data_IF_625450818970
#
_entry.id   IF_625450818970
#
_cell.length_a   1.000
_cell.length_b   1.000
_cell.length_c   1.000
_cell.angle_alpha   90.00
_cell.angle_beta   90.00
_cell.angle_gamma   90.00
#
_symmetry.space_group_name_H-M   'P 1'
#
loop_
_entity.id
_entity.type
_entity.pdbx_description
1 polymer ?
#
# COMPACT_ATOMS: atom_id res chain seq x y z
N UNK A 1 -10.14 56.93 -3.14
CA UNK A 1 -10.33 56.45 -2.05
C UNK A 1 -10.73 55.17 -3.08
N UNK A 2 -9.57 54.68 -3.11
CA UNK A 2 -9.74 53.37 -4.04
C UNK A 2 -9.58 51.91 -3.15
N UNK A 3 -10.93 51.21 -3.00
CA UNK A 3 -11.04 50.11 -2.18
C UNK A 3 -10.59 49.09 -3.07
N UNK A 4 -9.98 48.43 -2.49
CA UNK A 4 -9.20 46.93 -3.14
C UNK A 4 -9.70 46.10 -2.09
N UNK A 5 -10.49 45.07 -2.81
CA UNK A 5 -11.15 43.92 -2.56
C UNK A 5 -10.08 42.98 -2.43
N UNK A 6 -9.62 42.73 -1.84
CA UNK A 6 -8.78 41.46 -1.30
C UNK A 6 -10.18 40.18 -1.35
N UNK A 7 -9.90 39.63 -2.53
CA UNK A 7 -10.77 38.50 -2.76
C UNK A 7 -9.51 37.15 -2.34
N UNK A 8 -10.22 36.86 -1.02
CA UNK A 8 -9.45 35.34 -0.86
C UNK A 8 -10.28 34.46 -1.52
N UNK A 9 -9.52 33.55 -1.95
CA UNK A 9 -10.61 32.27 -2.57
C UNK A 9 -9.51 31.53 -1.67
N UNK A 10 -10.33 30.31 -1.30
CA UNK A 10 -9.63 29.32 -0.92
C UNK A 10 -9.00 28.59 -2.10
N UNK A 11 -7.56 28.25 -1.31
CA UNK A 11 -6.25 27.35 -2.08
C UNK A 11 -7.30 26.00 -2.36
N UNK A 12 -8.21 25.56 -3.13
CA UNK A 12 -8.29 24.20 -3.27
C UNK A 12 -8.36 23.75 -4.61
N UNK A 13 -7.47 24.57 -5.65
CA UNK A 13 -7.33 24.02 -7.36
C UNK A 13 -5.66 24.40 -7.40
N UNK A 14 -4.55 23.94 -6.53
CA UNK A 14 -3.60 23.79 -7.39
C UNK A 14 -3.90 22.94 -8.69
N UNK A 15 -4.13 23.34 -9.62
CA UNK A 15 -4.39 23.06 -11.26
C UNK A 15 -2.74 22.73 -11.72
N UNK A 16 -1.79 21.41 -11.87
CA UNK A 16 -1.23 20.92 -12.51
C UNK A 16 -1.52 21.64 -13.80
N UNK A 17 -1.08 22.63 -14.67
CA UNK A 17 -1.44 23.10 -15.72
C UNK A 17 0.23 23.58 -16.79
N UNK A 18 0.88 22.77 -16.16
CA UNK A 18 2.04 22.55 -17.31
C UNK A 18 3.05 21.28 -17.60
N UNK A 19 2.04 20.63 -18.06
CA UNK A 19 3.00 19.43 -18.68
C UNK A 19 2.02 18.92 -20.38
N UNK A 20 1.55 20.48 -21.37
CA UNK A 20 0.89 19.98 -22.05
C UNK A 20 1.34 20.93 -23.39
N UNK A 21 3.22 20.52 -23.50
CA UNK A 21 3.89 20.92 -24.64
C UNK A 21 4.78 20.22 -25.29
N UNK A 22 4.50 19.11 -25.47
CA UNK A 22 5.44 18.52 -26.24
C UNK A 22 4.86 17.17 -27.02
N UNK A 23 3.81 17.09 -27.88
CA UNK A 23 3.53 16.49 -28.48
C UNK A 23 2.90 17.34 -30.11
N UNK A 24 4.09 17.90 -31.16
CA UNK A 24 4.26 17.78 -31.99
C UNK A 24 5.33 17.22 -32.69
N UNK A 25 4.40 16.10 -33.51
CA UNK A 25 5.13 15.45 -34.97
C UNK A 25 4.56 13.82 -35.19
N UNK A 26 3.84 13.52 -35.11
CA UNK A 26 3.08 12.31 -35.99
C UNK A 26 2.94 12.65 -36.90
N UNK A 27 3.93 12.65 -38.36
CA UNK A 27 3.72 12.77 -39.83
C UNK A 27 3.21 11.70 -40.08
N UNK A 28 2.10 12.36 -40.65
CA UNK A 28 1.23 11.48 -41.79
C UNK A 28 1.89 10.03 -42.39
N UNK A 29 1.38 9.10 -42.61
CA UNK A 29 1.63 7.81 -43.48
C UNK A 29 0.60 7.01 -42.99
N UNK A 30 -0.11 6.79 -44.48
CA UNK A 30 -0.87 5.85 -45.16
C UNK A 30 -2.14 5.12 -44.47
N UNK A 31 -3.28 5.73 -45.13
CA UNK A 31 -4.52 5.63 -44.87
C UNK A 31 -4.78 4.08 -45.60
N UNK A 32 -5.10 2.88 -45.10
CA UNK A 32 -6.08 1.83 -45.24
C UNK A 32 -6.02 0.74 -44.11
N UNK A 33 -6.96 1.11 -42.98
CA UNK A 33 -7.81 -0.19 -42.72
C UNK A 33 -7.83 0.06 -41.50
N UNK A 34 -9.46 -0.04 -40.87
CA UNK A 34 -10.17 0.31 -39.42
C UNK A 34 -9.43 0.73 -38.60
N UNK A 35 -9.38 2.30 -38.50
CA UNK A 35 -8.92 2.61 -37.08
C UNK A 35 -9.54 2.47 -35.88
N UNK A 36 -9.02 1.55 -35.16
CA UNK A 36 -8.87 1.48 -33.45
C UNK A 36 -8.51 2.80 -33.27
N UNK A 37 -9.25 3.88 -32.48
CA UNK A 37 -8.18 4.97 -31.74
C UNK A 37 -7.03 4.38 -31.25
N UNK A 38 -5.93 4.84 -31.36
CA UNK A 38 -4.87 4.75 -31.11
C UNK A 38 -4.88 4.90 -29.04
N UNK A 39 -4.72 3.83 -28.00
CA UNK A 39 -5.14 3.54 -27.07
C UNK A 39 -4.38 4.94 -26.71
N UNK A 40 -4.92 6.00 -25.52
CA UNK A 40 -4.69 7.18 -25.59
C UNK A 40 -3.60 6.87 -24.35
N UNK A 41 -2.05 5.95 -24.31
CA UNK A 41 -1.13 5.76 -23.59
C UNK A 41 -1.02 7.08 -22.83
N UNK A 42 -1.42 7.21 -21.47
CA UNK A 42 -1.11 8.56 -20.54
C UNK A 42 0.39 8.25 -20.13
N UNK A 43 1.24 9.21 -20.53
CA UNK A 43 2.66 9.06 -20.47
C UNK A 43 2.88 8.27 -18.64
N UNK A 44 3.98 7.58 -18.95
CA UNK A 44 4.25 7.56 -17.21
C UNK A 44 5.01 8.77 -16.89
N UNK A 45 4.21 9.50 -15.71
CA UNK A 45 5.10 10.56 -15.13
C UNK A 45 5.25 10.33 -13.83
N UNK A 46 6.28 10.50 -13.11
CA UNK A 46 6.78 10.29 -11.35
C UNK A 46 6.26 11.20 -11.35
N UNK A 47 5.63 11.43 -10.25
CA UNK A 47 5.35 11.94 -8.98
C UNK A 47 6.04 12.41 -7.87
N UNK A 48 6.18 13.29 -7.04
CA UNK A 48 6.22 13.85 -5.84
C UNK A 48 5.13 14.74 -5.18
N UNK A 49 4.28 13.98 -4.58
CA UNK A 49 3.36 15.26 -4.02
C UNK A 49 3.38 14.73 -2.11
N UNK A 50 3.53 16.09 -1.43
CA UNK A 50 3.55 15.42 -0.10
C UNK A 50 2.11 17.02 0.26
N UNK A 51 1.27 16.12 1.39
CA UNK A 51 0.13 16.16 1.91
C UNK A 51 0.10 17.54 2.79
N UNK A 52 -0.71 17.67 3.74
CA UNK A 52 -0.48 19.04 4.51
C UNK A 52 -0.56 18.50 6.04
N UNK A 53 -1.72 19.21 6.97
CA UNK A 53 -1.97 18.78 8.11
C UNK A 53 -3.79 18.45 8.68
N UNK A 54 -4.06 18.14 7.48
CA UNK A 54 -5.34 17.65 7.58
C UNK A 54 -5.49 16.46 7.01
N UNK A 55 -6.64 16.13 7.06
CA UNK A 55 -7.24 14.58 5.95
C UNK A 55 -7.00 14.96 4.74
N UNK A 56 -6.09 14.46 3.96
CA UNK A 56 -6.26 14.84 2.27
C UNK A 56 -6.24 13.58 1.49
N UNK A 57 -6.43 13.83 0.45
CA UNK A 57 -6.48 12.58 -0.75
C UNK A 57 -5.86 12.75 -1.90
N UNK A 58 -4.76 11.82 -2.45
CA UNK A 58 -3.80 12.32 -2.76
C UNK A 58 -3.51 10.45 -3.41
N UNK A 59 -3.48 10.85 -4.78
CA UNK A 59 -3.20 10.08 -6.11
C UNK A 59 -2.28 10.39 -7.28
N UNK A 60 -1.05 9.35 -6.88
CA UNK A 60 -0.50 9.32 -8.24
C UNK A 60 -0.90 9.21 -9.48
N UNK A 61 -1.14 8.38 -9.80
CA UNK A 61 -1.50 7.48 -11.08
C UNK A 61 -0.67 6.96 -12.19
N UNK A 62 -0.03 6.98 -13.28
CA UNK A 62 0.73 6.03 -13.81
C UNK A 62 2.39 6.91 -13.59
N UNK A 63 3.22 6.21 -13.12
CA UNK A 63 5.08 6.45 -12.95
C UNK A 63 4.96 5.84 -11.47
N UNK A 64 6.02 6.21 -11.30
CA UNK A 64 6.61 5.07 -10.00
C UNK A 64 6.56 6.55 -9.27
N UNK A 65 5.61 7.01 -8.63
CA UNK A 65 5.02 8.12 -7.53
C UNK A 65 5.47 8.04 -6.18
N UNK A 66 6.30 9.26 -5.57
CA UNK A 66 6.12 9.27 -4.05
C UNK A 66 5.48 10.35 -3.38
N UNK A 67 4.42 9.39 -2.23
CA UNK A 67 3.20 10.25 -1.96
C UNK A 67 3.48 10.38 -0.14
N UNK A 68 3.38 11.38 0.17
CA UNK A 68 3.66 11.60 1.62
C UNK A 68 2.08 11.92 2.15
N UNK A 69 1.39 11.60 3.11
CA UNK A 69 -0.03 11.83 3.81
C UNK A 69 0.49 13.52 4.51
N UNK A 70 1.30 13.29 5.96
CA UNK A 70 1.75 14.12 6.81
C UNK A 70 0.79 13.98 8.25
N UNK A 71 0.12 15.00 8.82
CA UNK A 71 -0.68 15.10 10.04
C UNK A 71 -1.60 14.84 9.37
N UNK A 72 -3.20 14.26 9.88
CA UNK A 72 -3.81 13.55 9.09
C UNK A 72 -4.71 12.05 8.82
N UNK A 73 -5.95 12.19 9.44
CA UNK A 73 -6.16 10.62 8.51
C UNK A 73 -6.64 10.57 7.10
N UNK A 74 -6.04 10.28 6.11
CA UNK A 74 -5.33 10.50 4.65
C UNK A 74 -5.67 9.28 3.77
N UNK A 75 -6.05 9.97 2.36
CA UNK A 75 -6.20 8.65 1.82
C UNK A 75 -5.23 8.87 0.68
N UNK A 76 -4.00 7.85 0.77
CA UNK A 76 -3.76 7.58 -0.24
C UNK A 76 -3.84 7.03 -1.08
N UNK A 77 -3.07 6.61 -2.65
CA UNK A 77 -3.21 5.63 -3.65
C UNK A 77 -2.14 5.63 -4.73
N UNK A 78 -1.64 4.85 -4.92
CA UNK A 78 -0.22 4.97 -5.94
C UNK A 78 -0.87 5.08 -7.27
N UNK A 79 -1.09 4.02 -7.37
CA UNK A 79 -2.11 3.70 -8.94
C UNK A 79 -1.23 2.78 -9.81
N UNK A 80 -0.54 2.85 -11.22
CA UNK A 80 0.47 2.03 -11.87
C UNK A 80 1.71 2.74 -11.50
N UNK A 81 2.67 1.68 -11.92
CA UNK A 81 4.28 1.80 -11.33
C UNK A 81 4.36 1.34 -9.99
N UNK A 82 5.93 1.28 -9.79
CA UNK A 82 6.17 1.20 -8.21
C UNK A 82 6.46 2.45 -7.50
N UNK A 83 5.20 2.42 -6.50
CA UNK A 83 5.16 3.31 -5.84
C UNK A 83 5.83 3.78 -4.64
N UNK A 84 6.19 4.55 -4.25
CA UNK A 84 6.51 5.07 -2.47
C UNK A 84 5.36 5.32 -1.61
N UNK A 85 5.13 5.17 -1.27
CA UNK A 85 3.34 5.69 0.05
C UNK A 85 4.06 5.74 1.57
N UNK A 86 3.65 6.74 2.15
CA UNK A 86 4.23 7.11 3.47
C UNK A 86 2.59 7.96 4.28
N UNK A 87 1.88 7.52 5.01
CA UNK A 87 1.15 8.15 5.43
C UNK A 87 1.28 8.97 6.62
N UNK A 88 2.91 9.08 7.70
CA UNK A 88 2.89 9.80 8.34
C UNK A 88 1.65 9.64 10.01
N UNK A 89 1.58 10.87 10.59
CA UNK A 89 0.78 10.68 11.94
C UNK A 89 -0.92 10.87 10.86
N UNK A 90 -1.38 9.69 11.27
CA UNK A 90 -3.06 9.74 11.32
C UNK A 90 -3.67 8.44 10.85
N UNK A 91 -4.77 7.92 11.04
CA UNK A 91 -5.38 6.66 11.02
C UNK A 91 -5.51 6.65 8.94
N UNK A 92 -4.70 6.22 8.30
CA UNK A 92 -4.98 6.16 7.04
C UNK A 92 -5.40 5.36 6.44
N UNK A 93 -5.82 5.04 4.84
CA UNK A 93 -6.13 4.62 4.24
C UNK A 93 -5.26 4.48 3.08
N UNK A 94 -4.28 3.61 2.75
CA UNK A 94 -3.23 3.35 1.65
C UNK A 94 -3.42 2.04 0.92
N UNK A 95 -3.57 2.34 -0.87
CA UNK A 95 -3.32 1.59 -1.94
C UNK A 95 -2.20 1.70 -2.44
N UNK A 96 -1.44 0.80 -2.86
CA UNK A 96 -0.40 0.93 -3.84
C UNK A 96 -0.81 0.47 -5.50
N UNK A 97 -1.96 -0.49 -5.17
CA UNK A 97 -2.69 -0.79 -6.93
C UNK A 97 -1.84 -1.96 -7.46
N UNK A 98 -0.93 -1.17 -8.68
CA UNK A 98 -0.33 -2.02 -9.82
C UNK A 98 0.96 -1.28 -9.79
N UNK A 99 2.20 -2.82 -9.33
CA UNK A 99 3.33 -2.62 -9.44
C UNK A 99 3.86 -2.82 -8.15
N UNK A 100 5.41 -2.92 -7.91
CA UNK A 100 6.07 -3.36 -6.33
C UNK A 100 5.78 -2.35 -5.63
N UNK A 101 5.35 -1.93 -4.56
CA UNK A 101 4.95 -0.71 -3.56
C UNK A 101 5.62 -0.94 -2.69
N UNK A 102 5.53 -0.19 -1.94
CA UNK A 102 6.35 0.66 -0.50
C UNK A 102 5.76 1.26 -0.12
N UNK A 103 4.84 0.66 1.01
CA UNK A 103 3.65 1.06 1.65
C UNK A 103 4.10 1.42 3.46
N UNK A 104 4.10 2.36 3.93
CA UNK A 104 5.06 2.73 5.57
C UNK A 104 3.14 3.41 6.10
N UNK A 105 2.82 3.24 6.92
CA UNK A 105 1.71 3.65 7.91
C UNK A 105 1.90 4.69 8.94
N UNK A 106 3.08 4.68 9.30
CA UNK A 106 3.55 5.22 10.38
C UNK A 106 2.76 5.12 11.74
N UNK A 107 2.13 6.33 12.19
CA UNK A 107 0.95 6.11 13.87
C UNK A 107 -0.18 6.28 13.54
N UNK A 108 -1.15 5.55 13.82
CA UNK A 108 -2.25 4.94 13.77
C UNK A 108 -2.50 3.88 13.95
N UNK A 109 -3.85 3.80 14.16
CA UNK A 109 -4.55 2.82 13.38
C UNK A 109 -4.66 2.51 11.64
N UNK A 110 -3.78 2.22 11.07
CA UNK A 110 -4.14 2.36 8.93
C UNK A 110 -4.28 0.93 8.77
N UNK A 111 -5.08 1.20 7.96
CA UNK A 111 -5.42 0.17 6.64
C UNK A 111 -4.97 0.52 5.12
N UNK A 112 -3.90 -0.78 5.01
CA UNK A 112 -2.99 -0.72 4.19
C UNK A 112 -3.16 -1.61 2.94
N UNK A 113 -3.01 -1.48 1.75
CA UNK A 113 -3.52 -2.35 0.85
C UNK A 113 -2.51 -2.47 -0.11
N UNK A 114 -1.76 -3.39 -0.83
CA UNK A 114 -0.37 -3.62 -1.94
C UNK A 114 -1.61 -3.74 -3.31
N UNK A 115 -2.14 -4.48 -3.33
CA UNK A 115 -3.40 -5.39 -4.21
C UNK A 115 -2.51 -6.27 -5.04
N UNK A 116 -1.78 -5.67 -6.04
CA UNK A 116 -1.27 -6.21 -7.02
C UNK A 116 0.82 -6.28 -7.05
N UNK A 117 1.13 -7.47 -7.77
CA UNK A 117 2.55 -7.65 -7.69
C UNK A 117 3.48 -7.51 -6.22
N UNK A 118 4.77 -7.38 -6.27
CA UNK A 118 5.52 -7.88 -5.03
C UNK A 118 5.70 -6.44 -4.34
N UNK A 119 4.77 -6.36 -2.82
CA UNK A 119 4.65 -5.16 -2.38
C UNK A 119 5.87 -5.37 -1.13
N UNK A 120 5.81 -4.30 -0.20
CA UNK A 120 6.68 -4.27 1.19
C UNK A 120 5.46 -3.36 1.20
N UNK A 121 5.38 -4.01 3.01
CA UNK A 121 4.28 -3.07 3.82
C UNK A 121 4.40 -3.11 5.59
N UNK A 122 4.77 -1.95 6.03
CA UNK A 122 5.21 -1.97 7.25
C UNK A 122 3.44 -0.90 7.68
N UNK A 123 3.00 -0.85 9.26
CA UNK A 123 2.66 -0.70 9.63
C UNK A 123 2.49 0.32 10.70
N UNK A 124 3.97 0.10 11.67
CA UNK A 124 4.88 0.97 12.18
C UNK A 124 3.91 1.13 13.94
N UNK A 125 3.29 2.27 14.12
CA UNK A 125 2.57 2.27 15.39
C UNK A 125 1.54 2.47 15.60
N UNK A 126 0.28 1.19 15.86
CA UNK A 126 -0.72 1.04 16.05
C UNK A 126 -1.63 -0.04 15.89
N UNK A 127 -2.91 0.03 15.84
CA UNK A 127 -3.55 -1.42 15.64
C UNK A 127 -3.95 -1.08 14.41
N UNK A 128 -3.00 -2.05 13.52
CA UNK A 128 -2.80 -1.87 11.46
C UNK A 128 -3.81 -2.74 11.11
N UNK A 129 -4.19 -2.95 9.87
CA UNK A 129 -4.78 -3.56 8.93
C UNK A 129 -3.70 -3.59 7.54
N UNK A 130 -3.28 -4.78 7.63
CA UNK A 130 -2.02 -4.90 6.46
C UNK A 130 -2.91 -5.96 5.51
N UNK A 131 -3.09 -5.67 4.11
CA UNK A 131 -3.22 -6.75 3.35
C UNK A 131 -2.53 -6.36 2.15
N UNK A 132 -1.29 -7.42 1.74
CA UNK A 132 -0.58 -7.91 0.28
C UNK A 132 -1.98 -8.12 -0.60
N UNK A 133 -1.89 -8.54 -1.16
CA UNK A 133 -3.45 -8.97 -1.86
C UNK A 133 -3.12 -9.99 -2.91
N UNK A 134 -2.26 -9.82 -3.86
CA UNK A 134 -1.56 -10.64 -5.08
C UNK A 134 -0.05 -10.28 -5.05
N UNK A 135 0.90 -10.90 -5.19
CA UNK A 135 1.93 -11.25 -5.51
C UNK A 135 2.93 -11.91 -4.26
N UNK A 136 4.03 -11.97 -4.06
CA UNK A 136 4.81 -12.52 -2.78
C UNK A 136 4.94 -11.65 -2.20
N UNK A 137 4.62 -11.11 -1.18
CA UNK A 137 4.20 -10.07 -0.55
C UNK A 137 5.62 -9.96 0.99
N UNK A 138 5.72 -8.96 1.25
CA UNK A 138 6.66 -8.79 2.50
C UNK A 138 5.66 -7.51 3.90
N UNK A 139 5.00 -8.08 4.64
CA UNK A 139 4.14 -7.18 5.70
C UNK A 139 5.38 -7.39 6.70
N UNK A 140 4.86 -6.20 7.31
CA UNK A 140 5.24 -5.85 9.10
C UNK A 140 4.00 -5.42 9.57
N UNK A 141 3.63 -5.60 10.70
CA UNK A 141 2.62 -5.05 11.51
C UNK A 141 3.48 -3.85 12.25
N UNK A 142 4.54 -4.65 13.51
CA UNK A 142 5.47 -3.51 13.56
C UNK A 142 4.43 -3.47 15.50
N UNK A 143 4.35 -2.54 15.91
CA UNK A 143 4.03 -1.93 17.20
C UNK A 143 2.13 -1.84 17.44
N UNK A 144 1.80 -2.67 17.48
CA UNK A 144 0.22 -3.18 18.24
C UNK A 144 -0.44 -4.39 17.83
N UNK A 145 -1.64 -4.50 17.86
CA UNK A 145 -2.62 -6.10 17.70
C UNK A 145 -3.31 -5.90 16.16
N UNK A 146 -2.14 -6.44 15.45
CA UNK A 146 -2.30 -6.08 13.77
C UNK A 146 -3.45 -7.22 13.13
N UNK A 147 -3.78 -6.62 11.90
CA UNK A 147 -4.73 -7.86 11.37
C UNK A 147 -3.64 -8.32 10.13
N UNK A 148 -2.84 -9.02 9.35
CA UNK A 148 -2.33 -9.17 8.63
C UNK A 148 -2.42 -10.25 7.87
N UNK A 149 -3.40 -10.23 6.45
CA UNK A 149 -3.62 -10.97 4.97
C UNK A 149 -2.47 -11.19 4.65
N UNK A 150 -1.96 -12.50 3.82
CA UNK A 150 -1.08 -12.65 3.04
C UNK A 150 -1.44 -11.92 1.69
N UNK A 151 -2.52 -12.80 1.58
CA UNK A 151 -3.47 -12.80 0.32
C UNK A 151 -3.27 -13.93 -0.79
N UNK A 152 -2.61 -13.56 -2.29
CA UNK A 152 -2.60 -14.96 -3.36
C UNK A 152 -1.38 -14.38 -3.27
N UNK A 153 -0.31 -15.84 -3.14
CA UNK A 153 1.14 -15.72 -3.13
C UNK A 153 1.90 -16.69 -2.50
N UNK A 154 3.03 -16.56 -2.19
CA UNK A 154 3.97 -16.56 -1.13
C UNK A 154 4.54 -16.06 -0.53
N UNK A 155 4.03 -15.44 1.04
CA UNK A 155 3.98 -14.53 1.70
C UNK A 155 5.02 -14.29 3.01
N UNK A 156 5.58 -13.40 3.31
CA UNK A 156 6.16 -13.32 4.23
C UNK A 156 5.53 -12.00 5.61
N UNK A 157 5.10 -12.75 6.46
CA UNK A 157 4.36 -11.80 7.72
C UNK A 157 5.19 -11.78 9.09
N UNK A 158 5.10 -10.57 9.51
CA UNK A 158 5.62 -10.62 11.05
C UNK A 158 4.75 -9.48 11.57
N UNK A 159 4.38 -9.72 12.33
CA UNK A 159 3.46 -9.06 13.82
C UNK A 159 4.12 -7.98 14.52
N UNK A 160 5.38 -8.37 15.18
CA UNK A 160 5.81 -7.66 15.89
C UNK A 160 5.63 -7.65 17.26
N UNK A 161 5.42 -6.42 17.74
CA UNK A 161 5.05 -6.45 19.37
C UNK A 161 3.24 -6.40 19.15
N UNK A 162 2.68 -7.44 19.87
CA UNK A 162 1.22 -7.60 20.32
C UNK A 162 1.00 -8.67 20.11
N UNK A 163 -0.83 -8.71 20.35
CA UNK A 163 -1.27 -9.92 19.60
C UNK A 163 -2.14 -9.78 18.37
N UNK A 164 -1.09 -10.15 17.57
CA UNK A 164 -1.63 -10.24 16.40
C UNK A 164 -2.13 -11.81 15.74
N UNK A 165 -2.61 -11.23 14.80
CA UNK A 165 -4.04 -12.13 13.85
C UNK A 165 -3.30 -12.14 12.18
N UNK A 166 -3.07 -13.46 11.91
CA UNK A 166 -2.45 -14.18 10.52
C UNK A 166 -3.53 -14.95 10.06
N UNK A 167 -3.49 -14.13 8.43
CA UNK A 167 -4.84 -14.41 7.73
C UNK A 167 -3.96 -15.07 6.71
N UNK A 168 -3.86 -16.02 6.52
CA UNK A 168 -2.70 -17.14 5.63
C UNK A 168 -3.02 -18.58 5.09
N UNK A 169 -2.49 -18.58 3.75
CA UNK A 169 -2.20 -20.14 3.06
C UNK A 169 -1.15 -21.07 3.42
N UNK A 170 -1.25 -22.29 2.55
CA UNK A 170 0.00 -23.24 2.63
C UNK A 170 1.27 -22.62 1.91
N UNK A 171 0.90 -21.34 1.66
CA UNK A 171 2.61 -21.25 0.73
C UNK A 171 3.25 -19.91 1.64
N UNK A 172 2.75 -19.29 2.38
CA UNK A 172 2.53 -18.79 3.35
C UNK A 172 3.55 -18.72 4.55
N UNK A 173 4.59 -17.79 4.98
CA UNK A 173 4.84 -17.64 6.28
C UNK A 173 5.51 -16.60 7.54
N UNK A 174 4.93 -17.40 8.46
CA UNK A 174 5.13 -16.43 9.44
C UNK A 174 6.52 -16.26 10.00
N UNK A 175 6.98 -15.29 10.66
CA UNK A 175 9.18 -15.05 11.13
C UNK A 175 8.49 -15.54 12.38
N UNK A 176 7.51 -14.56 13.04
CA UNK A 176 7.80 -14.12 14.78
C UNK A 176 6.92 -14.97 15.60
N UNK A 177 5.61 -15.47 15.04
CA UNK A 177 4.25 -16.09 15.64
C UNK A 177 4.31 -16.45 17.30
N UNK A 178 3.93 -15.62 18.09
CA UNK A 178 4.35 -15.56 19.74
C UNK A 178 2.96 -16.18 19.96
N UNK A 179 2.65 -17.39 20.44
CA UNK A 179 1.33 -17.76 21.57
C UNK A 179 1.46 -17.43 23.03
N UNK A 180 2.19 -16.54 23.40
CA UNK A 180 2.57 -15.90 25.10
C UNK A 180 2.09 -14.34 24.60
N UNK A 181 2.35 -13.49 23.66
CA UNK A 181 1.62 -12.29 23.36
C UNK A 181 0.08 -12.41 22.79
N UNK A 182 -0.62 -13.59 22.32
CA UNK A 182 -1.66 -13.94 22.53
C UNK A 182 -1.71 -14.06 20.20
N UNK A 183 -0.67 -14.00 19.81
CA UNK A 183 -1.54 -14.27 18.59
C UNK A 183 -1.97 -15.51 17.93
N UNK A 184 -2.71 -15.29 16.73
CA UNK A 184 -3.58 -15.91 16.25
C UNK A 184 -3.03 -16.27 15.08
N UNK A 185 -3.64 -17.45 14.29
CA UNK A 185 -3.58 -17.34 12.64
C UNK A 185 -4.70 -18.27 12.23
N UNK A 186 -5.47 -17.76 11.23
CA UNK A 186 -6.26 -18.44 10.68
C UNK A 186 -5.44 -19.11 8.88
N UNK A 187 -5.74 -20.50 8.76
CA UNK A 187 -5.47 -20.79 7.93
C UNK A 187 -4.32 -22.10 8.28
N UNK A 188 -3.56 -21.88 6.79
CA UNK A 188 -2.60 -22.88 6.97
C UNK A 188 -1.26 -22.65 6.77
N UNK A 189 -0.81 -21.62 6.92
CA UNK A 189 0.82 -21.27 6.68
C UNK A 189 1.43 -21.64 7.47
N UNK A 190 2.85 -21.58 7.28
CA UNK A 190 3.90 -22.30 8.06
C UNK A 190 4.38 -21.00 9.30
N UNK A 191 4.89 -21.47 10.35
CA UNK A 191 5.38 -20.69 11.15
C UNK A 191 6.53 -21.09 12.19
N UNK A 192 7.41 -20.63 12.63
CA UNK A 192 8.29 -20.66 13.84
C UNK A 192 7.35 -20.35 15.47
N UNK A 193 7.17 -21.04 16.00
CA UNK A 193 6.90 -20.70 17.79
C UNK A 193 8.18 -20.35 18.10
N UNK A 194 8.39 -19.67 18.36
CA UNK A 194 10.04 -19.21 19.11
C UNK A 194 9.59 -19.36 21.20
N UNK A 195 8.79 -19.04 21.60
CA UNK A 195 8.18 -19.49 22.90
C UNK A 195 8.11 -21.15 23.30
N UNK A 196 7.62 -21.72 22.17
CA UNK A 196 7.89 -23.27 22.51
C UNK A 196 9.13 -24.03 23.24
N UNK A 197 9.86 -23.71 24.18
CA UNK A 197 11.25 -24.22 24.51
C UNK A 197 11.53 -25.45 23.65
N UNK A 198 12.70 -25.15 23.04
CA UNK A 198 13.88 -25.52 22.67
C UNK A 198 13.87 -26.89 21.55
N UNK A 199 12.48 -27.10 20.89
CA UNK A 199 12.11 -27.99 19.58
C UNK A 199 11.44 -27.10 18.56
N UNK A 200 11.90 -27.40 17.34
CA UNK A 200 11.69 -26.53 16.37
C UNK A 200 10.25 -27.86 15.71
N UNK A 201 9.24 -26.93 16.03
CA UNK A 201 8.05 -27.66 15.89
C UNK A 201 7.62 -26.79 14.31
N UNK A 202 7.99 -27.63 13.89
CA UNK A 202 7.37 -27.14 12.42
C UNK A 202 5.84 -28.35 11.61
N UNK A 203 4.78 -26.79 12.64
CA UNK A 203 3.89 -27.70 12.68
C UNK A 203 2.62 -27.43 11.43
N UNK A 204 2.67 -28.59 10.80
CA UNK A 204 1.58 -28.97 9.68
C UNK A 204 0.07 -29.20 10.14
N UNK A 205 -0.58 -28.49 10.45
CA UNK A 205 -2.10 -28.56 10.19
C UNK A 205 -2.97 -29.79 9.31
N UNK A 206 -2.60 -31.02 9.88
CA UNK A 206 -2.68 -31.82 8.80
C UNK A 206 -4.36 -31.97 9.70
N UNK A 207 -5.70 -31.18 9.08
CA UNK A 207 -6.91 -31.22 9.05
C UNK A 207 -7.44 -32.64 9.14
N UNK A 208 -7.40 -33.73 9.37
CA UNK A 208 -8.13 -35.25 9.35
C UNK A 208 -9.63 -34.82 9.70
N UNK A 209 -9.86 -34.78 8.47
CA UNK A 209 -11.60 -34.79 8.19
C UNK A 209 -11.75 -36.36 8.65
N UNK A 210 -12.79 -37.07 9.58
CA UNK A 210 -13.13 -37.82 10.05
C UNK A 210 -14.32 -37.84 9.63
#
# INVERSE_FOLDING_TARGET
MRIIILLVLPLQFIIIHTAYSQIDNVSSANVNNTIHPPAIIKPKVDLKIDGTIVDDKIKGGNGDDKLNGKEGDDQLTGGRGDDELDGDEGNDIIKGQQGNDIIEGDKGNDNLSGERDVDVITGEEGDDKVDGGKGDDHLDGSDGNDEINGGEGSDIMIGGLGSDTFICDEFDKIMDFSSVEGDKKIGSCLFIDYNKSNTTQVSRNTTLLQ
#
